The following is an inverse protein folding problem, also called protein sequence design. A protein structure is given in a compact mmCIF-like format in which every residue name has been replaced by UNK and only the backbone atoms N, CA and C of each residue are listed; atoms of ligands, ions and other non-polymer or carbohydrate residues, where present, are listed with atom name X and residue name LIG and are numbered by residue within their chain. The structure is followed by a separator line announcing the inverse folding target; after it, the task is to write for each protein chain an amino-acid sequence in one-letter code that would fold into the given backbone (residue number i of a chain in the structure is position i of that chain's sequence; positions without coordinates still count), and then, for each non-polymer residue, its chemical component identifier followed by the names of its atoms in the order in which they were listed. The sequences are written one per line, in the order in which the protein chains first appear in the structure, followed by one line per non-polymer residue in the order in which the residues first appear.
data_IF_413881160531
#
_entry.id   IF_413881160531
#
_cell.length_a   1.000
_cell.length_b   1.000
_cell.length_c   1.000
_cell.angle_alpha   90.00
_cell.angle_beta   90.00
_cell.angle_gamma   90.00
#
_symmetry.space_group_name_H-M   'P 1'
#
loop_
_entity.id
_entity.type
_entity.pdbx_description
1 polymer ?
#
# COMPACT_ATOMS: atom_id res chain seq x y z
N UNK A 1 34.42 17.77 -13.17
CA UNK A 1 33.08 18.78 -12.56
C UNK A 1 32.18 18.10 -11.81
N UNK A 2 32.62 18.63 -10.63
CA UNK A 2 31.82 18.20 -9.40
C UNK A 2 30.30 19.11 -8.70
N UNK A 3 29.35 18.18 -8.96
CA UNK A 3 27.72 18.59 -8.92
C UNK A 3 27.74 17.75 -7.12
N UNK A 4 27.81 19.16 -6.56
CA UNK A 4 28.37 18.74 -5.13
C UNK A 4 26.57 18.52 -4.68
N UNK A 5 26.08 17.61 -4.05
CA UNK A 5 25.46 16.75 -3.27
C UNK A 5 25.00 17.44 -1.37
N UNK A 6 24.61 18.49 -1.79
CA UNK A 6 23.86 18.99 -0.52
C UNK A 6 22.96 17.95 0.67
N UNK A 7 23.96 17.63 1.08
CA UNK A 7 23.52 16.88 2.49
C UNK A 7 23.20 17.96 3.26
N UNK A 8 21.63 18.18 3.59
CA UNK A 8 21.26 18.58 4.53
C UNK A 8 21.58 17.86 5.64
N UNK A 9 22.37 18.19 6.64
CA UNK A 9 22.37 17.92 8.20
C UNK A 9 20.74 17.88 8.53
N UNK A 10 20.73 16.81 9.33
CA UNK A 10 19.39 16.45 10.09
C UNK A 10 19.71 17.49 11.79
N UNK A 11 18.90 18.22 12.26
CA UNK A 11 18.96 18.63 13.39
C UNK A 11 17.69 18.64 14.22
N UNK A 12 17.60 17.62 15.06
CA UNK A 12 16.79 17.40 16.11
C UNK A 12 15.90 15.86 15.89
N UNK A 13 16.00 15.08 16.14
CA UNK A 13 15.27 13.77 16.73
C UNK A 13 15.01 13.98 17.75
N UNK A 14 13.61 15.15 18.22
CA UNK A 14 12.69 15.50 18.94
C UNK A 14 11.88 13.78 19.27
N UNK A 15 11.84 13.33 19.58
CA UNK A 15 10.52 12.75 20.21
C UNK A 15 9.37 13.32 20.27
N UNK A 16 8.33 12.58 19.08
CA UNK A 16 7.00 13.33 18.75
C UNK A 16 6.32 13.68 19.50
N UNK A 17 5.14 14.39 19.63
CA UNK A 17 4.21 14.41 20.79
C UNK A 17 3.24 13.06 20.14
N UNK A 18 2.45 12.44 21.19
CA UNK A 18 1.62 12.21 20.72
C UNK A 18 -0.14 12.39 20.43
N UNK A 19 0.31 13.46 19.06
CA UNK A 19 -0.97 13.55 17.97
C UNK A 19 -1.05 12.44 17.17
N UNK A 20 -1.75 13.19 15.95
CA UNK A 20 -1.80 12.11 14.75
C UNK A 20 -1.17 12.06 14.30
N UNK A 21 0.18 11.47 13.62
CA UNK A 21 1.56 11.21 13.05
C UNK A 21 1.33 12.20 11.78
N UNK A 22 2.04 13.20 11.76
CA UNK A 22 2.13 14.17 10.93
C UNK A 22 2.86 13.66 9.91
N UNK A 23 2.51 13.43 8.42
CA UNK A 23 3.50 13.21 7.50
C UNK A 23 4.10 14.46 6.76
N UNK A 24 5.40 14.10 6.76
CA UNK A 24 6.11 14.85 6.34
C UNK A 24 6.63 14.32 4.90
N UNK A 25 6.63 15.31 3.52
CA UNK A 25 7.05 14.50 2.05
C UNK A 25 7.36 15.75 1.35
N UNK A 26 8.39 15.13 0.59
CA UNK A 26 9.62 16.08 0.04
C UNK A 26 9.12 15.73 -1.40
N UNK A 27 9.00 16.52 -2.71
CA UNK A 27 8.92 16.38 -3.70
C UNK A 27 10.61 16.70 -4.18
N UNK A 28 11.13 16.95 -5.67
CA UNK A 28 12.22 16.28 -5.91
C UNK A 28 13.00 17.79 -5.94
N UNK A 29 14.08 18.44 -5.71
CA UNK A 29 15.23 19.32 -5.71
C UNK A 29 14.75 19.66 -6.96
N UNK A 30 14.44 21.13 -7.30
CA UNK A 30 14.35 22.06 -8.57
C UNK A 30 15.24 23.51 -8.78
N UNK A 31 15.72 23.73 -9.94
CA UNK A 31 16.42 24.77 -10.44
C UNK A 31 15.75 25.61 -10.27
N UNK A 32 14.36 25.80 -10.47
CA UNK A 32 13.51 27.11 -10.89
C UNK A 32 12.30 27.05 -10.07
N UNK A 33 12.11 28.38 -9.99
CA UNK A 33 10.92 28.41 -9.43
C UNK A 33 9.15 27.99 -9.90
N UNK A 34 9.29 28.09 -11.70
CA UNK A 34 8.63 27.63 -12.13
C UNK A 34 8.52 25.66 -12.50
N UNK A 35 9.27 25.30 -11.87
CA UNK A 35 9.15 23.70 -11.27
C UNK A 35 8.64 23.57 -10.28
N UNK A 36 8.74 24.45 -9.17
CA UNK A 36 8.58 24.04 -7.34
C UNK A 36 7.52 23.87 -7.36
N UNK A 37 5.91 23.88 -7.99
CA UNK A 37 4.63 23.93 -8.69
C UNK A 37 4.80 22.00 -9.00
N UNK A 38 5.64 21.98 -9.61
CA UNK A 38 5.65 20.05 -9.96
C UNK A 38 5.95 19.76 -8.25
N UNK A 39 7.06 20.11 -8.05
CA UNK A 39 7.73 19.32 -7.03
C UNK A 39 6.92 19.28 -5.81
N UNK A 40 5.88 20.66 -5.74
CA UNK A 40 5.05 20.52 -4.50
C UNK A 40 3.93 19.26 -4.64
N UNK A 41 3.23 19.38 -6.39
CA UNK A 41 2.43 18.51 -6.76
C UNK A 41 3.02 16.75 -6.18
N UNK A 42 4.30 16.37 -6.53
CA UNK A 42 4.95 15.54 -6.48
C UNK A 42 4.85 14.90 -4.78
N UNK A 43 5.12 16.07 -3.82
CA UNK A 43 5.35 16.11 -2.45
C UNK A 43 3.91 15.50 -2.00
N UNK A 44 2.91 16.12 -2.29
CA UNK A 44 1.63 15.80 -2.12
C UNK A 44 1.23 14.25 -2.52
N UNK A 45 1.38 13.99 -3.41
CA UNK A 45 1.43 12.65 -3.72
C UNK A 45 2.06 11.45 -3.24
N UNK A 46 3.73 11.70 -2.78
CA UNK A 46 4.26 10.69 -1.72
C UNK A 46 3.47 11.13 -0.41
N UNK A 47 2.85 11.98 0.39
CA UNK A 47 2.90 12.20 1.41
C UNK A 47 1.02 11.41 1.30
N UNK A 48 0.44 11.23 0.76
CA UNK A 48 -0.71 10.35 0.15
C UNK A 48 -0.56 8.85 0.39
N UNK A 49 0.42 8.92 -0.63
CA UNK A 49 0.93 7.36 -1.18
C UNK A 49 1.78 7.04 0.59
N UNK A 50 2.38 7.81 1.52
CA UNK A 50 3.07 7.06 2.36
C UNK A 50 2.06 7.01 3.99
N UNK A 51 0.52 7.32 3.59
CA UNK A 51 -0.79 6.88 4.74
C UNK A 51 -0.62 5.89 5.24
N UNK A 52 -0.40 4.88 4.39
CA UNK A 52 -0.17 3.32 5.08
C UNK A 52 1.22 2.68 5.00
N UNK A 53 2.58 3.52 5.01
CA UNK A 53 3.85 3.04 6.04
C UNK A 53 4.01 2.74 6.66
N UNK A 54 4.47 1.60 7.23
CA UNK A 54 4.41 1.30 8.67
C UNK A 54 5.84 2.14 9.70
N UNK A 55 6.76 2.81 8.44
CA UNK A 55 8.25 3.29 8.54
C UNK A 55 7.91 4.43 9.39
N UNK A 56 8.65 4.68 10.75
CA UNK A 56 8.90 5.73 11.38
C UNK A 56 9.79 6.78 10.74
N UNK A 57 9.40 7.26 9.69
CA UNK A 57 10.38 8.13 8.86
C UNK A 57 10.00 9.50 8.95
N UNK A 58 11.57 10.47 9.13
CA UNK A 58 11.20 11.73 9.81
C UNK A 58 10.51 12.72 8.25
N UNK A 59 10.58 12.00 7.20
CA UNK A 59 10.51 12.52 6.04
C UNK A 59 10.09 11.40 5.26
N UNK A 60 9.02 11.76 4.01
CA UNK A 60 8.79 10.72 2.71
C UNK A 60 9.34 11.79 1.73
N UNK A 61 10.15 10.69 0.61
CA UNK A 61 10.57 11.01 -0.62
C UNK A 61 9.77 10.04 -2.00
N UNK A 62 10.15 10.31 -2.95
CA UNK A 62 9.45 9.21 -3.69
C UNK A 62 10.53 7.66 -4.03
N UNK A 63 11.38 7.63 -3.35
CA UNK A 63 12.16 6.27 -3.23
C UNK A 63 11.53 5.80 -1.92
N UNK A 64 10.58 6.28 -1.28
CA UNK A 64 10.21 5.80 0.28
C UNK A 64 8.80 4.89 -0.21
N UNK A 65 8.25 5.81 -1.45
CA UNK A 65 7.00 5.62 -1.39
C UNK A 65 6.49 4.21 -2.65
N UNK A 66 7.63 3.61 -3.25
CA UNK A 66 7.63 2.52 -4.34
C UNK A 66 6.36 2.42 -5.02
N UNK A 67 5.89 1.31 -5.17
CA UNK A 67 5.10 0.86 -6.15
C UNK A 67 3.69 1.45 -5.33
N UNK A 68 3.92 1.65 -3.95
CA UNK A 68 2.27 2.57 -3.66
C UNK A 68 2.31 3.61 -4.22
N UNK A 69 3.56 5.03 -4.32
CA UNK A 69 3.19 6.02 -5.25
C UNK A 69 3.01 6.13 -6.29
N UNK A 70 3.56 4.95 -7.16
CA UNK A 70 3.23 4.80 -8.62
C UNK A 70 1.97 4.68 -8.86
N UNK A 71 0.99 3.68 -8.28
CA UNK A 71 -0.18 3.35 -8.05
C UNK A 71 -1.47 4.53 -7.49
N UNK A 72 -0.64 5.49 -6.79
CA UNK A 72 -1.18 6.50 -6.34
C UNK A 72 -1.21 7.53 -7.31
N UNK A 73 0.02 7.42 -8.61
CA UNK A 73 -0.07 8.23 -9.65
C UNK A 73 -0.93 7.70 -10.91
N UNK A 74 -1.15 6.98 -10.79
CA UNK A 74 -2.26 6.07 -11.67
C UNK A 74 -3.73 5.45 -11.33
N UNK A 75 -4.21 6.17 -10.19
CA UNK A 75 -5.38 6.15 -9.14
C UNK A 75 -6.48 6.50 -9.93
N UNK A 76 -6.73 7.67 -10.90
CA UNK A 76 -7.22 8.48 -11.74
C UNK A 76 -7.61 6.75 -13.52
N UNK A 77 -6.73 6.59 -13.45
CA UNK A 77 -6.96 5.47 -14.73
C UNK A 77 -7.74 4.67 -14.85
N UNK A 78 -8.64 4.71 -15.75
CA UNK A 78 -9.56 3.57 -16.02
C UNK A 78 -9.09 1.94 -15.66
N UNK A 79 -7.94 2.03 -17.00
CA UNK A 79 -7.44 0.75 -16.21
C UNK A 79 -6.94 -0.16 -15.24
N UNK A 80 -6.86 1.28 -14.24
CA UNK A 80 -6.67 0.95 -12.52
C UNK A 80 -7.75 0.10 -12.28
N UNK A 81 -8.80 0.91 -12.20
CA UNK A 81 -9.99 0.32 -11.60
C UNK A 81 -10.65 -0.92 -12.48
N UNK A 82 -10.04 -1.22 -13.45
CA UNK A 82 -10.80 -2.35 -13.95
C UNK A 82 -9.77 -3.63 -13.74
N UNK A 83 -8.58 -3.15 -13.86
CA UNK A 83 -7.44 -4.28 -12.56
C UNK A 83 -8.08 -4.83 -11.55
N UNK A 84 -8.46 -3.57 -10.46
CA UNK A 84 -8.74 -4.06 -9.27
C UNK A 84 -9.99 -4.57 -9.75
N UNK A 85 -11.20 -4.50 -10.21
CA UNK A 85 -12.52 -5.16 -10.21
C UNK A 85 -11.67 -6.67 -10.54
N UNK A 86 -11.24 -6.57 -11.86
CA UNK A 86 -10.86 -8.43 -11.98
C UNK A 86 -10.22 -8.95 -10.70
N UNK A 87 -9.36 -8.47 -10.52
CA UNK A 87 -8.76 -9.28 -9.23
C UNK A 87 -8.71 -9.35 -7.59
N UNK A 88 -10.24 -8.52 -7.75
CA UNK A 88 -10.48 -8.35 -6.35
C UNK A 88 -12.32 -7.99 -6.20
N UNK A 89 -12.82 -8.17 -7.50
CA UNK A 89 -14.12 -7.96 -7.41
C UNK A 89 -15.07 -9.14 -6.93
N UNK A 90 -14.76 -10.14 -6.75
CA UNK A 90 -15.37 -11.57 -6.49
C UNK A 90 -15.04 -11.54 -5.00
N UNK A 91 -14.01 -11.23 -4.47
CA UNK A 91 -13.74 -11.11 -2.77
C UNK A 91 -14.53 -9.32 -2.09
N UNK A 92 -14.76 -8.71 -2.90
CA UNK A 92 -15.46 -7.42 -2.38
C UNK A 92 -16.83 -7.61 -2.47
N UNK A 93 -17.26 -8.18 -3.18
CA UNK A 93 -18.67 -8.74 -3.62
C UNK A 93 -18.90 -9.67 -2.29
N UNK A 94 -17.95 -10.64 -2.21
CA UNK A 94 -18.48 -11.85 -1.09
C UNK A 94 -18.69 -10.86 0.23
N UNK A 95 -17.51 -9.85 0.39
CA UNK A 95 -17.59 -9.23 2.02
C UNK A 95 -18.56 -8.14 2.32
N UNK A 96 -19.36 -7.54 0.56
CA UNK A 96 -20.56 -6.57 1.35
C UNK A 96 -21.44 -7.64 1.24
N UNK A 97 -21.83 -8.58 1.09
CA UNK A 97 -22.96 -9.74 1.56
C UNK A 97 -22.74 -10.46 2.47
N UNK A 98 -20.97 -10.62 3.25
CA UNK A 98 -21.12 -11.08 4.50
C UNK A 98 -20.26 -10.26 5.68
N UNK A 99 -21.43 -9.69 6.14
CA UNK A 99 -19.94 -8.77 6.83
C UNK A 99 -19.09 -8.90 8.33
N UNK A 100 -20.09 -10.05 8.37
CA UNK A 100 -19.39 -11.04 9.74
C UNK A 100 -18.03 -11.93 9.64
N UNK A 101 -17.71 -12.15 8.58
CA UNK A 101 -16.17 -12.44 7.44
C UNK A 101 -15.62 -11.65 6.47
N UNK A 102 -14.38 -10.91 7.32
CA UNK A 102 -13.91 -10.21 5.89
C UNK A 102 -12.92 -10.68 5.64
N UNK A 103 -13.00 -11.96 4.20
CA UNK A 103 -11.71 -12.10 3.69
C UNK A 103 -11.00 -11.46 2.50
N UNK A 104 -11.25 -10.27 2.46
CA UNK A 104 -10.10 -9.04 2.05
C UNK A 104 -9.21 -9.09 3.04
N UNK A 105 -9.85 -8.84 4.44
CA UNK A 105 -8.80 -8.44 5.53
C UNK A 105 -7.65 -9.21 5.47
N UNK A 106 -8.56 -10.89 5.51
CA UNK A 106 -7.24 -12.30 5.70
C UNK A 106 -6.24 -12.35 4.53
N UNK A 107 -7.02 -12.30 3.54
CA UNK A 107 -5.74 -11.91 2.23
C UNK A 107 -4.73 -10.65 2.14
N UNK A 108 -5.25 -9.53 2.98
CA UNK A 108 -4.32 -8.64 2.77
C UNK A 108 -3.59 -8.87 4.24
N UNK A 109 -3.79 -9.64 4.87
CA UNK A 109 -2.83 -10.49 6.22
C UNK A 109 -2.12 -11.47 5.73
N UNK A 110 -2.42 -12.22 5.07
CA UNK A 110 -1.81 -13.41 4.11
C UNK A 110 -0.66 -12.60 3.53
N UNK A 111 -0.76 -11.89 2.93
CA UNK A 111 0.34 -11.30 1.59
C UNK A 111 1.09 -10.32 2.61
N UNK A 112 0.49 -9.57 3.48
CA UNK A 112 1.81 -8.80 4.08
C UNK A 112 2.55 -9.94 4.90
N UNK A 113 2.25 -11.15 5.46
CA UNK A 113 3.39 -11.68 6.19
C UNK A 113 4.35 -13.25 5.33
N UNK A 114 4.14 -12.38 4.18
CA UNK A 114 5.09 -12.92 3.07
C UNK A 114 4.87 -14.01 2.38
N UNK A 115 3.53 -14.33 2.67
CA UNK A 115 2.54 -15.49 2.48
C UNK A 115 3.09 -16.63 2.92
N UNK A 116 3.55 -16.25 4.49
CA UNK A 116 3.41 -17.72 5.32
C UNK A 116 2.26 -17.79 5.91
N UNK A 117 1.45 -18.88 5.72
CA UNK A 117 0.21 -19.58 5.79
C UNK A 117 0.03 -19.22 8.07
N UNK A 118 1.21 -19.62 8.42
CA UNK A 118 1.19 -20.08 9.96
C UNK A 118 1.67 -18.35 10.68
N UNK A 119 2.38 -17.54 10.25
CA UNK A 119 2.29 -16.31 10.77
C UNK A 119 1.28 -15.78 10.70
N UNK A 120 0.39 -15.91 9.16
CA UNK A 120 -0.61 -14.96 8.80
C UNK A 120 -1.73 -15.18 9.88
N UNK A 121 -1.56 -16.69 10.16
CA UNK A 121 -2.84 -16.75 11.44
C UNK A 121 -2.92 -16.48 12.79
N UNK A 122 -1.94 -16.47 12.83
CA UNK A 122 -1.22 -15.73 14.35
C UNK A 122 -1.63 -14.18 14.43
N UNK A 123 -1.23 -13.40 13.34
CA UNK A 123 -1.48 -11.87 13.13
C UNK A 123 -2.84 -11.70 12.46
N UNK A 124 -3.55 -12.83 12.26
CA UNK A 124 -5.53 -12.92 12.02
C UNK A 124 -5.86 -13.17 13.59
N UNK A 125 -5.06 -13.83 14.25
CA UNK A 125 -5.50 -14.20 15.61
C UNK A 125 -6.64 -15.29 15.41
N UNK A 126 -6.37 -16.20 14.39
CA UNK A 126 -7.19 -17.20 14.05
C UNK A 126 -6.50 -18.46 13.92
N UNK A 127 -7.14 -19.85 14.56
CA UNK A 127 -6.97 -20.89 14.54
C UNK A 127 -6.01 -21.14 13.06
N UNK A 128 -5.16 -21.65 13.38
CA UNK A 128 -4.59 -22.29 11.67
C UNK A 128 -5.38 -23.13 10.68
N UNK A 129 -6.41 -23.72 11.31
CA UNK A 129 -7.39 -24.56 10.78
C UNK A 129 -8.48 -23.47 9.96
N UNK A 130 -8.76 -22.87 10.68
CA UNK A 130 -9.47 -21.91 10.31
C UNK A 130 -9.10 -20.94 9.38
N UNK A 131 -7.84 -20.40 9.71
CA UNK A 131 -6.98 -19.69 8.72
C UNK A 131 -7.04 -19.89 7.20
N UNK A 132 -6.66 -21.64 7.16
CA UNK A 132 -6.73 -21.99 5.90
C UNK A 132 -7.77 -22.39 5.32
N UNK A 133 -9.16 -22.71 5.69
CA UNK A 133 -10.13 -22.66 5.26
C UNK A 133 -10.61 -21.35 4.23
N UNK A 134 -10.38 -20.37 5.18
CA UNK A 134 -10.55 -18.78 4.57
C UNK A 134 -9.48 -18.61 3.26
N UNK A 135 -8.23 -19.30 3.64
CA UNK A 135 -7.15 -19.04 2.24
C UNK A 135 -8.25 -19.88 1.03
N UNK A 136 -8.66 -21.05 1.59
CA UNK A 136 -8.99 -21.76 0.21
C UNK A 136 -10.33 -21.61 -0.41
N UNK A 137 -11.31 -20.60 1.03
CA UNK A 137 -12.60 -20.09 -0.05
C UNK A 137 -11.87 -18.76 -0.82
N UNK A 138 -10.95 -18.21 -0.56
CA UNK A 138 -10.47 -16.91 -1.43
C UNK A 138 -10.07 -17.53 -2.71
N UNK A 139 -9.36 -18.61 -2.49
CA UNK A 139 -9.01 -19.45 -3.96
C UNK A 139 -9.76 -19.79 -4.71
N UNK A 140 -10.79 -20.18 -3.87
CA UNK A 140 -12.26 -20.83 -4.78
C UNK A 140 -13.21 -19.30 -5.14
N UNK A 141 -13.29 -18.19 -4.45
CA UNK A 141 -14.08 -17.03 -5.01
C UNK A 141 -13.42 -16.25 -5.96
N UNK A 142 -11.99 -16.24 -6.14
CA UNK A 142 -11.42 -15.61 -7.02
C UNK A 142 -10.24 -16.15 -8.64
N UNK A 143 -10.49 -17.94 -8.24
CA UNK A 143 -10.26 -18.91 -9.31
C UNK A 143 -8.51 -18.43 -9.35
N UNK A 144 -8.00 -18.55 -8.02
CA UNK A 144 -6.78 -18.24 -7.87
C UNK A 144 -5.82 -19.42 -7.02
N UNK A 145 -4.71 -19.83 -7.87
CA UNK A 145 -3.85 -20.44 -6.56
C UNK A 145 -2.88 -19.77 -5.96
N UNK A 146 -2.91 -19.62 -4.48
CA UNK A 146 -2.82 -18.82 -4.05
C UNK A 146 -1.26 -19.26 -3.48
N UNK A 147 -0.75 -20.42 -3.69
CA UNK A 147 0.68 -20.93 -3.73
C UNK A 147 1.71 -20.51 -5.27
N UNK A 148 0.90 -20.12 -6.09
CA UNK A 148 1.45 -19.42 -6.80
C UNK A 148 1.79 -17.87 -7.04
N UNK A 149 3.01 -17.18 -6.89
CA UNK A 149 4.09 -16.36 -6.86
C UNK A 149 3.75 -15.20 -7.84
N UNK A 150 3.00 -15.25 -8.95
CA UNK A 150 2.55 -14.28 -10.20
C UNK A 150 1.16 -14.17 -9.46
N UNK A 151 -0.06 -14.83 -9.29
CA UNK A 151 -1.11 -14.25 -8.99
C UNK A 151 -1.07 -13.75 -7.71
N UNK A 152 -0.19 -14.13 -6.55
CA UNK A 152 -0.43 -13.81 -5.23
C UNK A 152 0.32 -12.11 -4.96
N UNK A 153 1.15 -11.86 -6.46
CA UNK A 153 1.96 -10.39 -6.64
C UNK A 153 0.74 -9.99 -7.67
N UNK A 154 0.05 -10.36 -8.14
CA UNK A 154 -1.01 -9.73 -8.96
C UNK A 154 -2.42 -9.38 -7.83
N UNK A 155 -2.30 -10.26 -6.58
CA UNK A 155 -3.90 -9.84 -5.77
C UNK A 155 -3.18 -8.55 -5.01
N UNK A 156 -1.96 -8.55 -4.59
CA UNK A 156 -0.82 -7.87 -3.39
C UNK A 156 -0.98 -6.19 -4.45
N UNK A 157 -0.79 -6.07 -5.78
CA UNK A 157 -0.62 -4.98 -6.46
C UNK A 157 -2.14 -4.35 -6.69
N UNK A 158 -3.52 -5.26 -6.78
CA UNK A 158 -5.03 -4.85 -6.76
C UNK A 158 -4.90 -4.57 -5.49
N UNK A 159 -5.03 -5.20 -4.09
CA UNK A 159 -4.78 -4.17 -2.65
C UNK A 159 -4.35 -3.04 -2.94
N UNK A 160 -3.34 -2.67 -3.35
CA UNK A 160 -2.54 -1.32 -2.95
C UNK A 160 -3.10 -0.15 -4.17
N UNK A 161 -3.48 -0.84 -5.03
CA UNK A 161 -4.33 -0.41 -5.99
C UNK A 161 -5.73 0.09 -5.36
N UNK A 162 -6.39 -0.68 -5.21
CA UNK A 162 -7.71 -0.13 -4.30
C UNK A 162 -7.81 0.57 -2.84
N UNK A 163 -6.48 0.40 -2.63
CA UNK A 163 -6.33 2.00 -1.49
C UNK A 163 -5.77 2.84 -1.69
N UNK A 164 -5.06 2.75 -3.39
CA UNK A 164 -4.36 4.03 -3.56
C UNK A 164 -6.44 4.97 -4.35
N UNK A 165 -6.97 3.97 -4.82
CA UNK A 165 -8.50 4.38 -5.28
C UNK A 165 -9.51 5.37 -4.06
N UNK A 166 -9.38 4.52 -3.05
CA UNK A 166 -10.00 4.27 -1.73
C UNK A 166 -9.67 5.93 -1.22
N UNK A 167 -8.12 6.26 -0.93
CA UNK A 167 -8.15 7.47 -0.60
C UNK A 167 -7.80 8.95 -1.57
N UNK A 168 -8.89 9.82 -0.83
CA UNK A 168 -8.95 10.83 -1.72
C UNK A 168 -8.15 11.66 -1.99
#
# INVERSE_FOLDING_TARGET
PAVGAVRAADPASRPRPAGPAVIVAAGSGVGSLREARRSLVEARQIAEAARRDRRNLPYFRLPHVGLAGLLHLLRDEPRLQTFVERELGGLLAYDAQHPREQLLGTLRTYLEQGRNKSAAATAAHLSRPAFYERLARIGRILDVDLDSVEQCLSLHVALLALDAVRTP
#
